data_IF_283264673217
#
_entry.id   IF_283264673217
#
_cell.length_a   1.000
_cell.length_b   1.000
_cell.length_c   1.000
_cell.angle_alpha   90.00
_cell.angle_beta   90.00
_cell.angle_gamma   90.00
#
_symmetry.space_group_name_H-M   'P 1'
#
loop_
_entity.id
_entity.type
_entity.pdbx_description
1 polymer ?
#
# COMPACT_ATOMS: atom_id res chain seq x y z
N UNK A 1 16.60 11.10 6.60
CA UNK A 1 15.78 10.55 6.08
C UNK A 1 15.14 11.54 5.04
N UNK A 2 14.90 11.47 3.92
CA UNK A 2 14.29 12.56 3.13
C UNK A 2 12.75 12.03 3.25
N UNK A 3 12.26 13.53 3.78
CA UNK A 3 10.95 13.81 4.33
C UNK A 3 9.76 13.49 2.65
N UNK A 4 10.61 13.54 1.75
CA UNK A 4 10.18 13.98 0.64
C UNK A 4 9.62 12.41 0.11
N UNK A 5 10.84 11.61 -0.19
CA UNK A 5 10.91 10.09 0.05
C UNK A 5 9.95 9.08 0.82
N UNK A 6 10.08 9.56 1.90
CA UNK A 6 8.73 9.49 2.91
C UNK A 6 7.53 9.46 2.93
N UNK A 7 7.25 10.41 2.58
CA UNK A 7 6.03 10.61 2.39
C UNK A 7 5.22 9.81 0.70
N UNK A 8 6.26 10.26 -0.27
CA UNK A 8 5.80 9.20 -1.83
C UNK A 8 6.29 7.83 -1.20
N UNK A 9 6.91 6.82 -0.47
CA UNK A 9 6.47 5.72 -0.43
C UNK A 9 5.46 5.65 0.52
N UNK A 10 5.05 6.04 1.60
CA UNK A 10 3.30 6.12 2.37
C UNK A 10 2.15 5.92 1.21
N UNK A 11 2.32 7.05 0.72
CA UNK A 11 1.71 7.02 -1.15
C UNK A 11 0.98 5.93 -1.53
N UNK A 12 2.80 5.49 -1.89
CA UNK A 12 2.66 4.27 -2.64
C UNK A 12 2.35 3.37 -2.02
N UNK A 13 2.55 2.86 -0.65
CA UNK A 13 2.07 1.76 -0.36
C UNK A 13 0.20 1.57 0.21
N UNK A 14 -0.36 2.95 0.57
CA UNK A 14 -1.59 3.47 0.48
C UNK A 14 -2.45 3.03 -1.12
N UNK A 15 -1.79 3.57 -1.63
CA UNK A 15 -2.12 2.96 -3.75
C UNK A 15 -2.00 1.64 -3.51
N UNK A 16 -1.00 1.06 -3.16
CA UNK A 16 -0.91 -0.58 -3.66
C UNK A 16 -2.07 -0.91 -2.59
N UNK A 17 -1.82 -0.91 -1.45
CA UNK A 17 -3.53 -1.82 -0.52
C UNK A 17 -4.69 -1.11 -1.05
N UNK A 18 -5.16 0.53 -1.79
CA UNK A 18 -6.29 0.29 -2.37
C UNK A 18 -6.36 -0.59 -3.46
N UNK A 19 -5.90 -0.51 -4.23
CA UNK A 19 -5.73 -1.51 -5.54
C UNK A 19 -6.74 -2.62 -5.62
N UNK A 20 -7.40 -2.70 -7.40
CA UNK A 20 -8.17 -3.87 -7.42
C UNK A 20 -7.11 -4.93 -7.09
N UNK A 21 -7.42 -6.45 -7.05
CA UNK A 21 -6.74 -7.46 -7.13
C UNK A 21 -5.18 -7.95 -8.32
N UNK A 22 -5.67 -7.40 -9.50
CA UNK A 22 -5.23 -7.79 -10.66
C UNK A 22 -3.68 -6.83 -10.15
N UNK A 23 -4.26 -5.62 -10.03
CA UNK A 23 -3.31 -5.01 -9.66
C UNK A 23 -2.34 -4.60 -8.62
N UNK A 24 -2.88 -5.10 -7.65
CA UNK A 24 -2.25 -5.74 -6.51
C UNK A 24 -0.65 -6.85 -6.73
N UNK A 25 -1.47 -7.96 -7.59
CA UNK A 25 -0.93 -9.03 -8.01
C UNK A 25 0.65 -9.08 -9.08
N UNK A 26 -0.10 -7.76 -9.72
CA UNK A 26 1.09 -7.09 -11.12
C UNK A 26 1.91 -5.97 -10.41
N UNK A 27 1.65 -5.32 -9.17
CA UNK A 27 2.64 -4.67 -8.79
C UNK A 27 3.78 -5.91 -8.09
N UNK A 28 3.35 -6.85 -7.24
CA UNK A 28 3.92 -7.48 -6.67
C UNK A 28 5.05 -8.84 -6.85
N UNK A 29 4.25 -9.33 -7.61
CA UNK A 29 4.90 -10.51 -8.38
C UNK A 29 6.44 -10.41 -8.68
N UNK A 30 7.13 -11.43 -8.65
CA UNK A 30 6.83 -12.96 -8.40
C UNK A 30 6.75 -13.27 -6.80
N UNK A 31 6.63 -11.93 -6.22
CA UNK A 31 6.71 -11.80 -4.18
C UNK A 31 5.03 -12.45 -3.74
N UNK A 32 4.83 -12.39 -2.58
CA UNK A 32 3.51 -12.86 -1.83
C UNK A 32 3.46 -11.59 -1.76
N UNK A 33 1.77 -11.49 -2.67
CA UNK A 33 1.37 -10.39 -2.81
C UNK A 33 0.76 -9.61 -1.15
N UNK A 34 0.39 -10.25 -0.32
CA UNK A 34 -0.51 -9.82 0.84
C UNK A 34 1.13 -9.54 1.65
N UNK A 35 2.20 -10.01 1.53
CA UNK A 35 3.03 -9.93 2.94
C UNK A 35 3.69 -8.67 2.29
N UNK A 36 3.98 -8.85 0.91
CA UNK A 36 4.36 -7.30 0.40
C UNK A 36 4.29 -6.26 0.52
N UNK A 37 2.68 -6.15 0.21
CA UNK A 37 1.79 -5.23 0.69
C UNK A 37 1.43 -4.70 2.45
N UNK A 38 1.36 -5.60 3.01
CA UNK A 38 1.40 -5.06 4.42
C UNK A 38 2.75 -4.67 4.69
N UNK A 39 4.04 -5.36 4.48
CA UNK A 39 5.38 -4.90 5.07
C UNK A 39 5.83 -3.36 4.77
N UNK A 40 5.73 -3.55 3.24
CA UNK A 40 5.56 -1.93 3.03
C UNK A 40 4.57 -1.01 3.78
N UNK A 41 3.49 -1.18 3.82
CA UNK A 41 2.77 -0.63 4.88
C UNK A 41 3.28 -0.23 6.00
N UNK A 42 3.63 -1.33 7.07
CA UNK A 42 3.76 -1.30 8.16
C UNK A 42 5.59 -0.56 8.28
N UNK A 43 6.28 -0.55 7.04
CA UNK A 43 7.48 0.57 6.90
C UNK A 43 6.85 2.22 7.12
N UNK A 44 6.34 2.12 6.46
CA UNK A 44 5.99 3.46 5.91
C UNK A 44 4.66 4.23 6.76
N UNK A 45 4.04 3.39 6.94
CA UNK A 45 2.39 3.57 7.58
C UNK A 45 2.60 3.95 9.18
N UNK A 46 3.35 2.80 9.45
CA UNK A 46 3.45 2.53 10.77
C UNK A 46 4.76 2.97 11.38
N UNK A 47 5.85 2.60 10.99
CA UNK A 47 7.67 2.64 11.18
C UNK A 47 7.88 4.18 11.27
N UNK A 48 8.07 4.59 9.53
CA UNK A 48 8.09 5.55 9.15
C UNK A 48 7.49 7.07 9.60
N UNK A 49 6.33 6.80 9.44
CA UNK A 49 5.11 7.40 9.36
C UNK A 49 4.97 8.64 11.07
N UNK A 50 5.20 9.95 10.94
CA UNK A 50 5.49 10.49 12.05
C UNK A 50 3.64 11.49 12.38
N UNK A 51 2.95 11.16 12.94
CA UNK A 51 1.37 11.90 13.18
C UNK A 51 1.89 13.23 12.56
N UNK A 52 2.75 14.15 13.10
CA UNK A 52 2.86 15.96 13.50
C UNK A 52 3.18 16.11 12.20
N UNK A 53 3.95 15.48 11.02
CA UNK A 53 3.22 16.10 9.87
C UNK A 53 2.27 16.28 9.25
N UNK A 54 0.84 15.47 9.29
CA UNK A 54 -0.30 15.14 8.84
C UNK A 54 -1.14 15.47 9.42
N UNK A 55 -2.59 15.63 9.06
CA UNK A 55 -3.49 16.06 9.86
C UNK A 55 -4.59 15.12 10.56
N UNK A 56 -5.35 15.39 11.87
CA UNK A 56 -4.98 14.43 12.81
C UNK A 56 -6.85 13.36 11.86
N UNK A 57 -6.94 13.71 11.05
CA UNK A 57 -8.41 12.92 10.09
C UNK A 57 -7.29 11.98 9.31
N UNK A 58 -6.57 12.55 8.42
CA UNK A 58 -5.25 11.74 8.17
C UNK A 58 -4.70 10.38 9.28
N UNK A 59 -4.15 10.68 9.96
CA UNK A 59 -3.48 10.52 10.86
C UNK A 59 -4.49 9.12 11.64
N UNK A 60 -5.71 9.59 11.87
CA UNK A 60 -7.10 8.43 11.73
C UNK A 60 -7.23 7.39 11.14
N UNK A 61 -7.16 7.67 9.90
CA UNK A 61 -7.46 6.72 8.91
C UNK A 61 -6.10 5.69 8.49
N UNK A 62 -5.00 6.42 8.90
CA UNK A 62 -3.65 5.76 8.89
C UNK A 62 -3.63 4.56 10.25
N UNK A 63 -4.33 4.72 11.37
CA UNK A 63 -4.24 4.43 12.74
C UNK A 63 -5.14 3.16 12.35
N UNK A 64 -5.82 3.27 11.94
CA UNK A 64 -7.40 2.57 11.40
C UNK A 64 -7.10 1.43 10.34
N UNK A 65 -6.35 1.23 9.57
CA UNK A 65 -6.08 1.04 8.38
C UNK A 65 -4.78 -0.13 9.19
N UNK A 66 -3.73 0.45 9.97
CA UNK A 66 -2.76 -0.49 11.04
C UNK A 66 -3.48 -1.53 11.75
N UNK A 67 -5.07 -0.99 12.01
CA UNK A 67 -6.20 -2.23 13.11
C UNK A 67 -6.40 -2.98 12.10
N UNK A 68 -6.96 -2.70 10.74
CA UNK A 68 -7.37 -3.53 9.82
C UNK A 68 -6.43 -4.50 9.48
N UNK A 69 -5.03 -4.33 9.34
CA UNK A 69 -3.94 -5.44 8.99
C UNK A 69 -3.43 -6.28 9.73
N UNK A 70 -3.27 -5.72 11.31
CA UNK A 70 -3.33 -6.31 11.83
C UNK A 70 -4.09 -7.12 12.00
N UNK A 71 -5.20 -7.17 12.22
CA UNK A 71 -6.46 -8.38 12.36
C UNK A 71 -6.50 -9.40 11.46
N UNK A 72 -6.26 -8.67 10.27
CA UNK A 72 -5.59 -9.60 9.15
C UNK A 72 -4.69 -10.68 8.84
N UNK A 73 -3.55 -10.31 9.68
CA UNK A 73 -2.26 -11.32 9.79
C UNK A 73 -2.51 -11.78 10.90
N UNK A 74 -3.08 -11.54 12.19
CA UNK A 74 -3.61 -12.11 13.15
C UNK A 74 -4.61 -13.15 12.43
N UNK A 75 -5.31 -13.39 11.70
CA UNK A 75 -6.50 -14.16 10.86
C UNK A 75 -5.53 -15.47 10.44
N UNK A 76 -4.42 -15.40 10.57
CA UNK A 76 -3.31 -16.37 10.12
C UNK A 76 -3.59 -17.12 8.33
N UNK A 77 -3.49 -15.96 7.71
CA UNK A 77 -3.91 -16.24 5.99
C UNK A 77 -2.20 -16.90 5.50
N UNK A 78 -2.37 -17.62 4.22
CA UNK A 78 -1.77 -18.72 3.80
C UNK A 78 -0.51 -17.60 3.26
N UNK A 79 1.26 -17.82 3.39
CA UNK A 79 1.53 -17.13 2.03
C UNK A 79 1.67 -17.26 0.75
N UNK A 80 1.27 -16.96 0.20
CA UNK A 80 1.45 -16.70 -1.93
C UNK A 80 0.05 -17.63 -1.95
N UNK A 81 -0.78 -17.52 -1.30
CA UNK A 81 -2.73 -17.79 -1.29
C UNK A 81 -3.52 -16.40 -1.79
N UNK A 82 -3.49 -16.29 -3.16
CA UNK A 82 -4.04 -15.11 -3.72
C UNK A 82 -5.44 -15.10 -3.30
N UNK A 83 -6.28 -16.32 -2.66
CA UNK A 83 -7.46 -15.94 -2.59
C UNK A 83 -7.70 -15.08 -0.90
N UNK A 84 -6.79 -15.22 -0.15
CA UNK A 84 -6.61 -14.41 0.98
C UNK A 84 -7.21 -12.80 0.30
N UNK A 85 -6.82 -12.71 -0.70
CA UNK A 85 -6.91 -10.84 -1.25
C UNK A 85 -8.48 -10.58 -1.82
N UNK A 86 -9.35 -11.72 -1.28
CA UNK A 86 -10.88 -12.05 -1.42
C UNK A 86 -11.35 -11.93 -0.70
N UNK A 87 -11.28 -12.40 0.63
CA UNK A 87 -11.38 -11.99 2.51
C UNK A 87 -12.16 -10.89 2.13
N UNK A 88 -13.59 -11.29 3.03
CA UNK A 88 -14.11 -10.04 3.72
C UNK A 88 -13.10 -8.94 4.69
N UNK A 89 -11.92 -9.28 5.14
CA UNK A 89 -11.48 -8.47 5.57
C UNK A 89 -10.01 -7.41 4.99
N UNK A 90 -9.66 -8.44 3.92
CA UNK A 90 -8.71 -7.60 2.58
C UNK A 90 -9.70 -6.44 2.15
N UNK A 91 -11.24 -7.38 1.78
CA UNK A 91 -11.84 -5.87 1.06
C UNK A 91 -12.33 -4.56 2.09
N UNK A 92 -11.89 -4.92 3.47
CA UNK A 92 -11.88 -3.37 4.42
C UNK A 92 -10.64 -2.96 4.34
N UNK A 93 -9.60 -3.74 4.12
CA UNK A 93 -8.35 -2.69 3.80
C UNK A 93 -7.79 -2.30 2.82
N UNK A 94 -9.09 -2.44 1.42
CA UNK A 94 -8.76 -1.93 0.54
C UNK A 94 -9.68 -0.28 -0.03
N UNK A 95 -10.58 -0.77 0.75
CA UNK A 95 -11.86 0.54 1.48
C UNK A 95 -10.61 1.37 2.10
N UNK A 96 -10.29 1.51 3.11
CA UNK A 96 -10.00 2.14 4.13
C UNK A 96 -8.89 2.78 3.60
N UNK A 97 -8.25 2.10 3.05
CA UNK A 97 -6.79 2.50 1.76
C UNK A 97 -7.12 3.26 0.97
N UNK A 98 -8.53 3.20 0.42
CA UNK A 98 -9.33 4.33 -0.69
C UNK A 98 -9.70 5.44 -0.54
N UNK A 99 -10.23 5.32 1.01
CA UNK A 99 -10.36 6.77 1.60
C UNK A 99 -9.25 7.31 2.22
N UNK A 100 -7.89 6.69 2.66
CA UNK A 100 -6.73 7.01 2.86
C UNK A 100 -6.38 8.00 1.61
N UNK A 101 -6.34 7.20 0.39
CA UNK A 101 -5.87 7.72 -0.84
C UNK A 101 -6.70 9.10 -1.12
N UNK A 102 -7.88 9.14 -0.78
CA UNK A 102 -8.26 10.55 -0.99
C UNK A 102 -8.20 11.39 -0.04
N UNK A 103 -8.09 11.04 1.34
CA UNK A 103 -7.70 11.98 2.42
C UNK A 103 -6.41 12.79 2.38
N UNK A 104 -5.33 11.94 1.74
CA UNK A 104 -4.46 12.58 1.14
C UNK A 104 -4.24 13.39 0.28
N UNK A 105 -5.27 14.32 -0.48
CA UNK A 105 -5.55 14.61 -1.88
C UNK A 105 -4.71 13.68 -3.29
N UNK A 106 -4.86 12.19 -2.96
CA UNK A 106 -4.13 11.32 -4.58
C UNK A 106 -5.54 10.85 -5.08
N UNK A 107 -5.34 10.98 -6.33
CA UNK A 107 -5.96 10.05 -7.43
C UNK A 107 -5.67 8.28 -6.98
N UNK A 108 -6.37 7.18 -7.51
CA UNK A 108 -6.10 5.94 -7.02
C UNK A 108 -5.74 5.57 -8.73
N UNK A 109 -4.38 5.27 -8.98
CA UNK A 109 -4.00 5.51 -10.12
C UNK A 109 -3.26 4.18 -10.12
N UNK A 110 -3.50 2.97 -11.67
CA UNK A 110 -2.46 2.14 -11.07
C UNK A 110 -0.78 2.42 -11.07
N UNK A 111 0.08 1.57 -10.03
CA UNK A 111 1.22 1.50 -9.85
C UNK A 111 2.15 0.88 -10.94
N UNK A 112 3.18 0.94 -11.51
CA UNK A 112 4.21 -0.06 -12.16
C UNK A 112 4.29 -1.12 -11.47
N UNK A 113 4.11 -2.11 -13.31
CA UNK A 113 4.19 -3.36 -12.40
C UNK A 113 6.02 -3.81 -12.27
N UNK A 114 5.88 -4.98 -11.78
CA UNK A 114 7.39 -5.73 -11.52
C UNK A 114 7.93 -5.99 -12.79
N UNK A 115 9.21 -5.84 -12.86
CA UNK A 115 9.29 -6.18 -14.16
C UNK A 115 10.48 -6.95 -14.30
N UNK A 116 10.66 -8.47 -14.81
CA UNK A 116 12.46 -8.85 -14.74
C UNK A 116 13.32 -7.97 -15.48
N UNK A 117 14.11 -7.67 -14.89
CA UNK A 117 15.10 -6.90 -15.83
C UNK A 117 16.38 -7.83 -15.90
N UNK A 118 16.59 -8.65 -15.56
CA UNK A 118 17.65 -10.32 -15.44
C UNK A 118 17.03 -11.14 -14.94
N UNK A 119 17.60 -12.07 -15.72
CA UNK A 119 17.14 -13.26 -14.73
C UNK A 119 17.16 -13.77 -13.73
N UNK A 120 15.99 -13.97 -12.48
CA UNK A 120 15.60 -13.89 -11.56
C UNK A 120 15.85 -12.55 -10.52
N UNK A 121 16.00 -11.57 -11.71
CA UNK A 121 16.42 -10.19 -10.92
C UNK A 121 15.05 -8.90 -11.34
N UNK A 122 14.21 -9.39 -10.45
CA UNK A 122 12.93 -8.29 -10.65
C UNK A 122 13.19 -6.39 -10.01
N UNK A 123 12.33 -5.86 -10.12
CA UNK A 123 12.45 -4.18 -10.72
C UNK A 123 10.98 -3.60 -10.44
N UNK A 124 10.77 -2.91 -9.57
CA UNK A 124 9.79 -1.81 -9.91
C UNK A 124 10.03 -0.28 -9.55
N UNK A 125 9.99 0.14 -11.07
CA UNK A 125 10.50 1.53 -10.90
C UNK A 125 9.65 2.56 -10.30
N UNK A 126 9.53 2.70 -8.83
CA UNK A 126 8.77 3.25 -8.01
C UNK A 126 9.56 4.81 -7.81
N UNK A 127 10.59 5.09 -8.33
CA UNK A 127 11.63 6.20 -7.77
C UNK A 127 11.19 7.22 -9.16
N UNK A 128 10.53 6.88 -10.21
CA UNK A 128 10.72 7.54 -11.78
C UNK A 128 8.77 7.47 -11.40
N UNK A 129 7.70 6.96 -10.68
CA UNK A 129 6.66 7.59 -10.67
C UNK A 129 6.17 8.42 -10.31
N UNK A 130 5.18 8.47 -11.05
CA UNK A 130 4.56 10.63 -10.64
C UNK A 130 3.06 10.22 -9.58
N UNK A 131 3.23 10.01 -8.65
CA UNK A 131 1.70 10.59 -7.92
C UNK A 131 0.89 11.69 -8.44
N UNK A 132 -0.35 10.96 -8.66
CA UNK A 132 -1.71 12.13 -9.04
C UNK A 132 -2.15 12.99 -8.19
N UNK A 133 -2.48 13.95 -8.29
CA UNK A 133 -3.34 14.46 -6.99
C UNK A 133 -4.40 15.03 -7.93
N UNK A 134 -5.15 14.53 -7.14
CA UNK A 134 -6.79 15.01 -7.05
C UNK A 134 -6.83 16.66 -7.39
N UNK A 135 -7.00 17.22 -8.40
CA UNK A 135 -7.45 18.42 -8.95
C UNK A 135 -8.30 19.24 -8.00
N UNK A 136 -8.46 19.68 -7.13
CA UNK A 136 -9.16 20.52 -6.16
C UNK A 136 -10.69 21.63 -6.91
#
# INVERSE_FOLDING_TARGET
>A
MDKELLHKNLIVSILALASDKQSQITYTTPGCVVCDLTDDFETYGKRCYNKSDYSIAQSQLIDELDQIIDRFVESGYECFDLDALDTPLWNQIRRKALEAVSAFGYLLTPLPKNIETQDGVWAINIANYQLKKAEK
#
